data_IF_046504192079
#
_entry.id   IF_046504192079
#
_cell.length_a   1.000
_cell.length_b   1.000
_cell.length_c   1.000
_cell.angle_alpha   90.00
_cell.angle_beta   90.00
_cell.angle_gamma   90.00
#
_symmetry.space_group_name_H-M   'P 1'
#
loop_
_entity.id
_entity.type
_entity.pdbx_description
1 polymer ?
#
# COMPACT_ATOMS: atom_id res chain seq x y z
N UNK A 1 -24.46 25.93 -2.58
CA UNK A 1 -25.28 25.54 -3.26
C UNK A 1 -25.41 23.88 -3.24
N UNK A 2 -24.10 23.66 -3.63
CA UNK A 2 -23.71 22.16 -4.22
C UNK A 2 -23.97 21.52 -2.64
N UNK A 3 -22.95 21.75 -1.92
CA UNK A 3 -23.36 21.29 -0.70
C UNK A 3 -24.49 20.87 -0.08
N UNK A 4 -25.76 21.56 -0.22
CA UNK A 4 -27.03 21.08 0.16
C UNK A 4 -27.74 20.46 -0.83
N UNK A 5 -27.27 20.41 -1.92
CA UNK A 5 -27.43 19.02 -2.78
C UNK A 5 -26.58 17.81 -2.70
N UNK A 6 -25.93 18.24 -1.91
CA UNK A 6 -24.71 16.59 -1.57
C UNK A 6 -25.53 16.18 -0.04
N UNK A 7 -25.75 17.08 0.57
CA UNK A 7 -26.59 16.64 1.52
C UNK A 7 -27.67 16.30 1.63
N UNK A 8 -28.70 16.35 0.21
CA UNK A 8 -30.26 15.77 0.17
C UNK A 8 -29.88 14.68 -0.38
N UNK A 9 -28.67 14.30 -1.19
CA UNK A 9 -28.66 13.27 -1.54
C UNK A 9 -28.34 12.14 -0.58
N UNK A 10 -27.21 12.40 0.55
CA UNK A 10 -27.19 11.99 1.98
C UNK A 10 -28.24 11.78 2.48
N UNK A 11 -29.32 12.51 2.44
CA UNK A 11 -30.44 12.00 2.82
C UNK A 11 -31.18 10.97 2.79
N UNK A 12 -31.10 11.38 1.12
CA UNK A 12 -32.09 10.34 0.48
C UNK A 12 -31.76 8.86 0.60
N UNK A 13 -30.18 8.52 1.24
CA UNK A 13 -29.66 7.18 1.12
C UNK A 13 -30.07 6.88 2.76
N UNK A 14 -30.87 7.81 2.97
CA UNK A 14 -30.96 7.18 4.67
C UNK A 14 -29.82 7.71 5.71
N UNK A 15 -28.79 7.91 5.81
CA UNK A 15 -27.60 8.69 6.16
C UNK A 15 -27.76 10.36 6.77
N UNK A 16 -28.26 9.56 8.46
CA UNK A 16 -28.61 10.93 9.29
C UNK A 16 -27.29 11.83 9.76
N UNK A 17 -26.54 10.92 10.10
CA UNK A 17 -24.91 11.42 11.21
C UNK A 17 -23.94 11.48 10.31
N UNK A 18 -23.15 12.04 9.93
CA UNK A 18 -22.15 12.04 9.25
C UNK A 18 -21.16 13.08 9.70
N UNK A 19 -19.75 13.33 9.78
CA UNK A 19 -18.86 14.48 10.08
C UNK A 19 -18.99 15.69 8.90
N UNK A 20 -18.98 17.08 9.33
CA UNK A 20 -18.85 17.84 8.24
C UNK A 20 -17.97 17.61 7.29
N UNK A 21 -16.48 17.34 7.38
CA UNK A 21 -15.72 17.43 6.38
C UNK A 21 -15.77 16.60 5.45
N UNK A 22 -17.23 15.50 5.37
CA UNK A 22 -17.63 14.29 4.61
C UNK A 22 -18.08 15.37 3.37
N UNK A 23 -18.81 16.43 3.61
CA UNK A 23 -19.07 17.06 2.63
C UNK A 23 -18.11 17.42 1.61
N UNK A 24 -17.37 18.24 2.39
CA UNK A 24 -15.93 18.90 2.07
C UNK A 24 -15.65 17.87 0.52
N UNK A 25 -14.79 17.14 1.30
CA UNK A 25 -14.51 15.43 0.52
C UNK A 25 -15.38 14.85 -0.58
N UNK A 26 -16.44 14.88 -0.62
CA UNK A 26 -17.38 14.42 -1.87
C UNK A 26 -17.39 15.70 -2.54
N UNK A 27 -17.19 16.86 -2.40
CA UNK A 27 -17.41 17.82 -3.07
C UNK A 27 -16.19 18.23 -3.99
N UNK A 28 -15.16 17.96 -3.22
CA UNK A 28 -13.78 17.63 -4.37
C UNK A 28 -13.40 16.49 -4.82
N UNK A 29 -13.81 15.63 -4.68
CA UNK A 29 -14.33 14.40 -5.22
C UNK A 29 -14.79 14.19 -6.72
N UNK A 30 -16.40 15.06 -6.26
CA UNK A 30 -17.14 15.16 -7.58
C UNK A 30 -16.60 16.07 -8.70
N UNK A 31 -15.82 17.33 -7.93
CA UNK A 31 -14.85 18.37 -9.04
C UNK A 31 -13.96 17.77 -9.86
N UNK A 32 -13.27 16.67 -9.06
CA UNK A 32 -12.13 16.42 -9.46
C UNK A 32 -12.72 15.55 -10.47
N UNK A 33 -13.23 14.36 -10.40
CA UNK A 33 -14.07 13.34 -10.95
C UNK A 33 -15.07 13.78 -12.43
N UNK A 34 -15.21 15.17 -12.15
CA UNK A 34 -16.16 15.86 -13.43
C UNK A 34 -14.76 16.35 -14.22
N UNK A 35 -13.83 17.36 -13.81
CA UNK A 35 -12.62 17.37 -14.19
C UNK A 35 -11.99 16.54 -14.99
N UNK A 36 -11.43 15.00 -14.53
CA UNK A 36 -11.08 13.95 -15.61
C UNK A 36 -11.86 13.26 -16.36
N UNK A 37 -13.14 13.56 -16.36
CA UNK A 37 -13.85 12.87 -17.56
C UNK A 37 -14.35 13.89 -18.53
N UNK A 38 -14.43 15.36 -18.15
CA UNK A 38 -14.57 16.05 -19.32
C UNK A 38 -13.18 16.41 -20.03
N UNK A 39 -11.79 16.32 -19.19
CA UNK A 39 -10.37 16.36 -19.73
C UNK A 39 -10.51 14.87 -21.13
N UNK A 40 -10.72 13.88 -20.46
CA UNK A 40 -10.53 12.61 -21.10
C UNK A 40 -11.72 12.30 -22.37
N UNK A 41 -12.44 13.18 -21.97
CA UNK A 41 -13.66 13.49 -23.32
C UNK A 41 -13.00 14.48 -24.01
N UNK A 42 -12.35 15.40 -23.72
CA UNK A 42 -11.76 16.05 -24.91
C UNK A 42 -10.50 15.93 -25.85
N UNK A 43 -9.69 15.49 -25.01
CA UNK A 43 -8.64 14.12 -25.69
C UNK A 43 -9.25 13.14 -26.49
N UNK A 44 -10.70 12.78 -26.74
CA UNK A 44 -11.27 11.66 -27.69
C UNK A 44 -12.02 12.56 -28.67
N UNK A 45 -12.42 13.81 -27.92
CA UNK A 45 -12.15 14.57 -29.40
C UNK A 45 -11.76 15.38 -30.35
N UNK A 46 -10.31 15.65 -29.82
CA UNK A 46 -9.16 15.95 -30.61
C UNK A 46 -8.31 14.74 -31.00
N UNK A 47 -8.65 13.17 -30.53
CA UNK A 47 -8.60 12.17 -31.73
C UNK A 47 -9.60 12.14 -32.81
N UNK A 48 -10.46 12.75 -32.52
CA UNK A 48 -11.32 12.74 -33.68
C UNK A 48 -10.90 14.01 -34.57
N UNK A 49 -10.22 14.87 -34.41
CA UNK A 49 -9.75 16.01 -35.22
C UNK A 49 -11.26 17.13 -34.61
N UNK A 50 -11.94 16.84 -33.90
CA UNK A 50 -12.96 17.94 -33.09
C UNK A 50 -12.33 18.96 -32.18
N UNK A 51 -12.00 20.10 -32.19
CA UNK A 51 -12.22 21.15 -31.14
C UNK A 51 -13.48 20.69 -29.99
N UNK A 52 -13.89 20.80 -30.50
CA UNK A 52 -15.73 20.86 -29.89
C UNK A 52 -15.97 19.42 -29.24
N UNK A 53 -16.41 19.27 -27.89
CA UNK A 53 -16.59 18.24 -27.18
C UNK A 53 -18.26 17.86 -26.87
N UNK A 54 -18.49 16.92 -27.56
CA UNK A 54 -19.77 16.02 -27.73
C UNK A 54 -20.19 14.70 -26.58
N UNK A 55 -21.56 14.76 -26.30
CA UNK A 55 -21.75 14.35 -25.75
C UNK A 55 -21.59 12.47 -25.37
N UNK A 56 -21.27 12.18 -27.33
CA UNK A 56 -20.46 10.81 -27.34
C UNK A 56 -19.30 10.36 -26.88
N UNK A 57 -18.42 11.71 -26.95
CA UNK A 57 -16.89 11.67 -25.99
C UNK A 57 -16.97 11.46 -24.63
N UNK A 58 -18.18 12.39 -23.67
CA UNK A 58 -18.37 12.16 -22.66
C UNK A 58 -18.76 10.77 -22.42
N UNK A 59 -19.51 10.13 -22.85
CA UNK A 59 -20.01 8.59 -22.57
C UNK A 59 -18.96 7.42 -22.93
N UNK A 60 -18.11 7.70 -24.00
CA UNK A 60 -17.47 7.41 -23.90
C UNK A 60 -16.05 7.22 -22.69
N UNK A 61 -15.62 8.23 -22.74
CA UNK A 61 -14.98 8.33 -21.17
C UNK A 61 -15.91 7.53 -20.01
N UNK A 62 -16.89 7.98 -19.75
CA UNK A 62 -17.61 7.27 -18.79
C UNK A 62 -17.17 5.50 -18.74
N UNK A 63 -17.45 5.11 -20.06
CA UNK A 63 -17.39 3.98 -20.62
C UNK A 63 -16.54 3.25 -20.25
N UNK A 64 -15.60 3.75 -20.60
CA UNK A 64 -13.77 3.26 -20.61
C UNK A 64 -13.70 3.45 -18.64
N UNK A 65 -14.01 4.46 -18.44
CA UNK A 65 -13.45 5.11 -16.73
C UNK A 65 -14.59 3.50 -16.06
N UNK A 66 -15.66 3.43 -15.84
CA UNK A 66 -16.69 2.21 -15.20
C UNK A 66 -15.94 1.35 -15.66
N UNK A 67 -15.46 0.73 -16.92
CA UNK A 67 -14.69 -0.26 -17.61
C UNK A 67 -13.19 -0.70 -16.71
N UNK A 68 -12.51 0.32 -16.36
CA UNK A 68 -11.52 -0.15 -15.53
C UNK A 68 -12.02 -0.01 -14.14
N UNK A 69 -12.89 0.43 -13.45
CA UNK A 69 -13.28 0.01 -12.26
C UNK A 69 -14.16 -0.51 -12.05
N UNK A 70 -14.31 -1.54 -13.19
CA UNK A 70 -15.06 -3.04 -12.65
C UNK A 70 -14.43 -4.14 -11.92
N UNK A 71 -14.64 -4.61 -10.80
CA UNK A 71 -14.30 -5.40 -10.32
C UNK A 71 -14.76 -7.11 -10.24
N UNK A 72 -14.04 -8.12 -11.20
CA UNK A 72 -14.60 -8.93 -12.05
C UNK A 72 -15.98 -9.26 -12.17
N UNK A 73 -16.72 -9.70 -13.02
CA UNK A 73 -17.80 -10.24 -13.55
C UNK A 73 -18.21 -11.19 -12.18
N UNK A 74 -19.26 -11.63 -12.22
CA UNK A 74 -19.70 -12.78 -10.85
C UNK A 74 -19.82 -13.95 -11.62
N UNK A 75 -19.47 -14.10 -13.03
CA UNK A 75 -19.05 -15.58 -13.82
C UNK A 75 -17.66 -15.80 -14.14
N UNK A 76 -16.96 -14.39 -13.99
CA UNK A 76 -15.34 -14.88 -13.57
C UNK A 76 -14.94 -15.40 -12.44
N UNK A 77 -15.86 -14.64 -11.27
CA UNK A 77 -15.68 -15.33 -9.94
C UNK A 77 -16.03 -16.83 -10.09
N UNK A 78 -17.32 -16.85 -10.51
CA UNK A 78 -17.47 -18.62 -10.13
C UNK A 78 -16.37 -19.19 -10.98
N UNK A 79 -16.24 -18.99 -12.14
CA UNK A 79 -15.44 -19.92 -13.31
C UNK A 79 -13.63 -19.90 -12.43
N UNK A 80 -13.21 -18.72 -11.53
CA UNK A 80 -12.07 -19.05 -10.75
C UNK A 80 -12.06 -19.54 -9.66
N UNK A 81 -13.38 -19.81 -9.03
CA UNK A 81 -13.74 -20.27 -7.58
C UNK A 81 -13.47 -21.97 -8.17
N UNK A 82 -14.19 -22.69 -9.60
CA UNK A 82 -14.59 -23.59 -10.23
C UNK A 82 -13.05 -24.14 -10.58
N UNK A 83 -12.39 -23.64 -10.81
CA UNK A 83 -10.58 -23.87 -11.27
C UNK A 83 -10.03 -23.97 -10.08
N UNK A 84 -9.96 -22.93 -8.48
CA UNK A 84 -9.36 -23.37 -7.62
C UNK A 84 -10.31 -24.51 -6.91
N UNK A 85 -11.27 -24.98 -6.76
CA UNK A 85 -12.00 -25.86 -5.87
C UNK A 85 -11.94 -27.18 -6.19
N UNK A 86 -11.37 -26.99 -7.58
CA UNK A 86 -10.62 -28.91 -8.07
C UNK A 86 -9.56 -29.32 -7.17
N UNK A 87 -8.55 -28.44 -6.79
CA UNK A 87 -7.82 -29.01 -6.21
C UNK A 87 -8.52 -29.43 -4.71
N UNK A 88 -8.13 -30.53 -4.39
CA UNK A 88 -9.11 -31.05 -3.33
C UNK A 88 -8.38 -30.42 -1.97
N UNK A 89 -9.00 -30.44 -1.00
CA UNK A 89 -8.00 -30.02 0.71
C UNK A 89 -6.91 -30.39 0.76
N UNK A 90 -5.96 -30.18 1.37
CA UNK A 90 -4.70 -30.91 2.14
C UNK A 90 -5.55 -31.65 3.22
N UNK A 91 -4.65 -32.79 3.56
CA UNK A 91 -5.18 -33.26 4.31
C UNK A 91 -5.01 -32.84 6.07
N UNK A 92 -6.28 -33.14 7.00
CA UNK A 92 -5.97 -32.62 8.23
C UNK A 92 -4.91 -32.87 9.05
N UNK A 93 -4.65 -31.83 9.08
CA UNK A 93 -3.32 -31.87 10.38
C UNK A 93 -3.34 -32.84 11.79
N UNK A 94 -2.43 -33.69 11.71
CA UNK A 94 -2.53 -34.63 13.19
C UNK A 94 -2.44 -34.27 14.19
N UNK A 95 -1.58 -33.09 14.42
CA UNK A 95 -1.13 -32.34 15.52
C UNK A 95 -2.42 -31.24 15.56
N UNK A 96 -2.35 -31.15 16.89
CA UNK A 96 -3.19 -30.02 17.80
C UNK A 96 -2.74 -28.45 17.78
N UNK A 97 -2.76 -27.99 17.02
CA UNK A 97 -2.66 -26.58 16.62
C UNK A 97 -2.48 -25.80 15.23
N UNK A 98 -1.72 -24.29 15.27
CA UNK A 98 -1.66 -23.50 14.37
C UNK A 98 -0.16 -23.98 13.61
N UNK A 99 -0.73 -25.03 12.07
CA UNK A 99 0.47 -25.23 11.40
C UNK A 99 0.93 -23.79 10.86
N UNK A 100 2.48 -23.62 10.85
CA UNK A 100 2.94 -22.63 10.29
C UNK A 100 3.31 -22.64 9.00
N UNK A 101 3.43 -22.35 7.59
CA UNK A 101 4.09 -22.61 6.43
C UNK A 101 5.89 -22.98 6.99
N UNK A 102 6.67 -23.58 6.12
CA UNK A 102 7.92 -23.84 6.53
C UNK A 102 9.07 -22.23 6.94
N UNK A 103 10.01 -23.00 7.97
CA UNK A 103 10.03 -21.59 8.57
C UNK A 103 10.65 -20.62 7.15
N UNK A 104 11.06 -21.23 6.15
CA UNK A 104 11.59 -20.20 5.46
C UNK A 104 10.93 -19.17 4.68
N UNK A 105 9.12 -19.49 4.79
CA UNK A 105 8.37 -18.70 4.30
C UNK A 105 7.63 -18.11 5.55
N UNK A 106 8.32 -17.90 6.46
CA UNK A 106 7.65 -17.77 7.79
C UNK A 106 8.74 -16.29 8.15
N UNK A 107 8.30 -14.53 8.36
CA UNK A 107 8.56 -14.06 8.65
C UNK A 107 9.20 -13.86 10.38
N UNK A 108 9.82 -14.70 10.62
CA UNK A 108 10.11 -15.07 12.13
C UNK A 108 11.42 -14.26 12.02
N UNK A 109 12.60 -14.17 11.35
CA UNK A 109 13.31 -13.63 11.63
C UNK A 109 13.68 -11.97 10.82
N UNK A 110 14.64 -11.04 11.55
CA UNK A 110 14.82 -10.18 11.36
C UNK A 110 15.05 -10.06 9.58
N UNK A 111 14.45 -9.10 9.11
CA UNK A 111 14.36 -9.09 7.46
C UNK A 111 15.41 -7.45 7.13
N UNK A 112 15.75 -7.02 8.31
CA UNK A 112 16.60 -5.76 8.26
C UNK A 112 17.98 -5.90 8.64
N UNK A 113 19.15 -5.11 8.44
CA UNK A 113 20.43 -5.37 8.71
C UNK A 113 20.34 -3.66 9.29
N UNK A 114 20.61 -3.32 10.35
CA UNK A 114 21.05 -1.91 10.55
C UNK A 114 22.05 -1.64 10.35
N UNK A 115 22.63 -1.09 9.69
CA UNK A 115 24.39 -0.15 9.61
C UNK A 115 24.27 0.56 10.58
N UNK A 116 24.53 0.68 11.79
CA UNK A 116 24.92 1.55 12.95
C UNK A 116 26.38 2.02 12.59
N UNK A 117 26.43 3.04 11.74
CA UNK A 117 27.39 3.99 11.97
C UNK A 117 28.49 3.62 13.21
N UNK A 118 29.22 3.30 13.10
CA UNK A 118 30.30 2.98 14.83
C UNK A 118 30.11 4.40 14.40
N UNK A 119 29.40 5.32 15.83
CA UNK A 119 29.72 6.68 16.49
C UNK A 119 31.07 6.08 16.85
N UNK A 120 32.18 6.38 16.41
CA UNK A 120 33.51 6.30 17.33
C UNK A 120 33.17 7.22 18.40
N UNK A 121 33.24 6.65 19.44
CA UNK A 121 33.11 6.73 21.20
C UNK A 121 34.55 7.02 21.04
N UNK A 122 34.91 8.20 20.70
CA UNK A 122 36.41 8.84 21.75
C UNK A 122 35.90 8.21 23.23
N UNK A 123 37.15 7.47 23.53
CA UNK A 123 36.87 7.22 24.59
C UNK A 123 37.85 8.11 25.65
N UNK A 124 36.86 9.73 25.78
CA UNK A 124 37.80 10.35 26.98
C UNK A 124 36.52 10.06 28.10
N UNK A 125 37.62 9.30 28.84
CA UNK A 125 37.53 9.17 30.62
C UNK A 125 37.23 10.85 31.36
N UNK A 126 35.85 11.25 31.67
CA UNK A 126 35.82 12.17 32.66
C UNK A 126 35.00 12.12 33.86
N UNK A 127 35.78 12.11 34.77
CA UNK A 127 34.94 11.46 36.31
C UNK A 127 33.62 12.37 36.95
N UNK A 128 32.73 11.71 37.18
CA UNK A 128 31.57 12.21 38.01
C UNK A 128 31.73 12.82 39.04
N UNK A 129 31.24 13.93 39.33
CA UNK A 129 30.74 14.76 40.28
C UNK A 129 29.26 15.19 40.03
N UNK A 130 28.38 14.97 40.51
CA UNK A 130 26.70 15.81 40.81
C UNK A 130 26.92 17.16 41.02
N UNK A 131 25.91 18.13 39.93
CA UNK A 131 25.96 19.27 40.53
C UNK A 131 24.74 19.68 39.95
N UNK A 132 23.37 20.08 40.74
CA UNK A 132 22.28 20.14 40.45
C UNK A 132 21.87 21.51 39.46
N UNK A 133 20.89 21.63 38.60
CA UNK A 133 20.31 22.65 37.73
C UNK A 133 19.02 22.34 36.46
N UNK A 134 17.61 22.30 37.07
CA UNK A 134 16.91 22.49 36.38
C UNK A 134 16.73 22.11 35.10
N UNK A 135 15.85 21.58 34.42
CA UNK A 135 15.65 20.76 33.10
C UNK A 135 14.83 21.97 32.07
N UNK A 136 15.46 22.63 30.88
CA UNK A 136 15.30 23.19 29.59
C UNK A 136 14.58 22.20 29.01
N UNK A 137 13.80 22.61 27.28
CA UNK A 137 12.99 21.72 26.90
C UNK A 137 14.20 21.58 25.41
N UNK A 138 14.18 20.56 25.01
CA UNK A 138 14.76 20.09 24.07
C UNK A 138 15.11 20.65 22.81
N UNK A 139 16.17 21.98 22.15
CA UNK A 139 16.68 21.70 21.48
C UNK A 139 16.45 20.82 19.81
N UNK A 140 15.66 21.23 18.97
CA UNK A 140 15.95 20.16 17.57
C UNK A 140 17.20 19.93 17.46
N UNK A 141 18.22 19.51 16.92
CA UNK A 141 19.45 18.57 16.28
C UNK A 141 19.09 18.81 15.09
N UNK A 142 19.82 19.58 14.27
CA UNK A 142 19.80 19.91 12.70
C UNK A 142 21.26 18.85 12.45
N UNK A 143 20.52 17.63 11.75
CA UNK A 143 21.21 17.00 10.79
C UNK A 143 20.96 15.41 11.22
N UNK A 144 19.47 15.03 10.88
CA UNK A 144 19.65 13.20 10.38
C UNK A 144 19.65 13.00 9.08
N UNK A 145 20.89 11.94 9.30
CA UNK A 145 21.65 11.88 8.35
C UNK A 145 20.47 10.74 7.63
N UNK A 146 19.84 10.37 6.14
CA UNK A 146 18.93 9.71 5.88
C UNK A 146 19.68 8.10 5.95
N UNK A 147 18.65 7.14 6.95
CA UNK A 147 18.80 5.75 7.32
C UNK A 147 18.95 5.27 5.54
N UNK A 148 20.10 4.87 5.39
CA UNK A 148 20.03 3.69 3.86
C UNK A 148 19.33 2.35 4.21
N UNK A 149 18.20 2.01 3.59
CA UNK A 149 18.02 0.96 3.79
C UNK A 149 18.07 -0.07 2.19
N UNK A 150 19.22 -0.89 2.56
CA UNK A 150 19.95 -1.70 1.60
C UNK A 150 19.11 -2.60 1.32
N UNK A 151 17.79 -2.92 0.39
CA UNK A 151 17.48 -4.07 0.06
C UNK A 151 18.25 -5.19 -0.60
N UNK A 152 19.19 -6.12 0.27
CA UNK A 152 19.71 -7.32 -0.30
C UNK A 152 18.95 -8.34 0.16
N UNK A 153 18.16 -9.06 -0.89
CA UNK A 153 17.57 -10.22 -0.54
C UNK A 153 18.89 -11.04 -0.80
N UNK A 154 18.25 -12.38 0.33
CA UNK A 154 19.32 -13.38 0.67
C UNK A 154 19.68 -13.97 -0.77
N UNK A 155 20.95 -14.06 -1.08
CA UNK A 155 22.23 -15.01 -1.25
C UNK A 155 23.04 -15.93 -0.70
N UNK A 156 22.36 -16.53 0.11
CA UNK A 156 23.47 -17.46 1.27
C UNK A 156 24.54 -18.60 -0.06
N UNK A 157 25.58 -18.10 0.37
CA UNK A 157 26.40 -18.89 -0.71
C UNK A 157 26.51 -19.90 0.00
N UNK A 158 26.00 -21.31 -0.25
CA UNK A 158 26.17 -22.44 0.06
C UNK A 158 27.25 -22.75 -0.18
N UNK A 159 28.16 -23.30 0.65
CA UNK A 159 29.60 -23.81 0.20
C UNK A 159 29.77 -24.92 -0.17
N UNK A 160 29.30 -25.48 -1.20
CA UNK A 160 29.48 -27.07 -1.55
C UNK A 160 31.32 -27.55 -0.94
N UNK A 161 30.90 -28.56 -0.11
CA UNK A 161 32.55 -28.83 0.04
C UNK A 161 32.25 -30.43 -0.02
N UNK A 162 32.89 -30.81 -1.35
CA UNK A 162 33.13 -32.34 -1.68
C UNK A 162 32.87 -33.21 -0.90
N UNK A 163 32.08 -34.05 -0.35
CA UNK A 163 32.74 -35.29 0.31
C UNK A 163 33.11 -36.30 -1.29
N UNK A 164 33.83 -36.23 -1.56
CA UNK A 164 34.85 -37.28 -2.12
C UNK A 164 35.17 -38.40 -1.31
N UNK A 165 33.96 -39.55 -0.91
CA UNK A 165 34.31 -40.87 -0.40
C UNK A 165 32.67 -41.20 0.19
N UNK A 166 32.19 -41.73 -0.58
CA UNK A 166 31.00 -42.86 -0.62
C UNK A 166 30.29 -43.52 -1.82
N UNK A 167 31.16 -44.72 -2.69
CA UNK A 167 31.35 -45.24 -3.21
C UNK A 167 32.47 -46.48 -2.99
N UNK A 168 32.40 -46.80 -2.11
CA UNK A 168 32.92 -48.40 -2.07
C UNK A 168 31.50 -49.62 -1.24
#
# INVERSE_FOLDING_TARGET
>A
RDAQLVTAVLRSMGVTEYEPRVLHQLLEFLHRYCTEVFHEGHMYAEHAGRSQLECEDVQLALRLKAAASQTGAASLIEWMARERNREPLPPAPTSAGVQLPPQRLCLLKVNYQLDAAEDQADAAEDTAQPTTSVPQPPRRAKGALPISISLSGGASKEKDTEDADMWE
#
